data_IF_793745003445
#
_entry.id   IF_793745003445
#
_cell.length_a   1.000
_cell.length_b   1.000
_cell.length_c   1.000
_cell.angle_alpha   90.00
_cell.angle_beta   90.00
_cell.angle_gamma   90.00
#
_symmetry.space_group_name_H-M   'P 1'
#
loop_
_entity.id
_entity.type
_entity.pdbx_description
1 polymer ?
#
# COMPACT_ATOMS: atom_id res chain seq x y z
N UNK A 1 -29.86 -4.03 11.87
CA UNK A 1 -28.26 -3.32 12.28
C UNK A 1 -27.88 -1.96 11.02
N UNK A 2 -27.85 -1.31 11.15
CA UNK A 2 -27.23 0.30 10.29
C UNK A 2 -25.67 0.21 10.18
N UNK A 3 -24.56 -0.25 9.01
CA UNK A 3 -23.72 -0.38 9.09
C UNK A 3 -22.92 1.17 8.42
N UNK A 4 -23.09 2.12 9.44
CA UNK A 4 -22.41 3.81 9.33
C UNK A 4 -20.91 3.32 8.68
N UNK A 5 -21.23 3.94 6.93
CA UNK A 5 -19.64 3.33 6.64
C UNK A 5 -18.88 4.55 7.44
N UNK A 6 -18.21 4.78 8.45
CA UNK A 6 -17.00 5.76 8.40
C UNK A 6 -16.40 5.72 7.57
N UNK A 7 -16.29 6.72 6.98
CA UNK A 7 -15.19 7.06 6.00
C UNK A 7 -13.98 6.78 6.74
N UNK A 8 -13.05 5.06 6.40
CA UNK A 8 -11.98 5.14 6.85
C UNK A 8 -11.08 5.51 6.09
N UNK A 9 -10.46 6.94 6.44
CA UNK A 9 -9.38 7.56 5.66
C UNK A 9 -8.29 6.94 5.99
N UNK A 10 -7.58 6.54 5.38
CA UNK A 10 -6.70 5.68 5.96
C UNK A 10 -5.32 7.18 6.55
N UNK A 11 -4.66 5.97 7.94
CA UNK A 11 -4.02 6.63 8.67
C UNK A 11 -2.35 7.05 7.70
N UNK A 12 -2.18 5.71 7.25
CA UNK A 12 -0.91 5.55 6.45
C UNK A 12 -1.34 5.30 5.00
N UNK A 13 0.11 5.64 4.65
CA UNK A 13 0.39 5.21 3.14
C UNK A 13 1.12 4.51 2.97
N UNK A 14 0.74 2.82 2.83
CA UNK A 14 2.05 2.04 2.51
C UNK A 14 2.84 2.04 1.11
N UNK A 15 4.03 1.58 2.00
CA UNK A 15 5.04 1.55 0.40
C UNK A 15 5.78 -0.03 0.13
N UNK A 16 5.08 -0.09 -0.63
CA UNK A 16 5.23 -1.93 -1.58
C UNK A 16 5.97 -1.89 -2.56
N UNK A 17 6.97 -2.10 -2.48
CA UNK A 17 7.88 -2.34 -3.74
C UNK A 17 7.09 -3.94 -3.95
N UNK A 18 7.38 -4.28 -5.69
CA UNK A 18 6.50 -4.79 -6.64
C UNK A 18 7.03 -5.16 -7.71
N UNK A 19 7.07 -6.69 -7.47
CA UNK A 19 8.00 -6.65 -9.56
C UNK A 19 7.14 -7.62 -9.48
N UNK A 20 6.56 -7.25 -11.15
CA UNK A 20 5.67 -8.41 -11.97
C UNK A 20 5.93 -9.30 -11.88
N UNK A 21 4.85 -10.24 -12.26
CA UNK A 21 5.43 -12.36 -12.29
C UNK A 21 5.60 -11.93 -14.13
N UNK A 22 5.48 -11.65 -14.85
CA UNK A 22 5.36 -11.52 -16.33
C UNK A 22 6.04 -11.00 -16.84
N UNK A 23 7.00 -10.57 -16.25
CA UNK A 23 8.29 -9.94 -16.92
C UNK A 23 9.45 -10.60 -16.53
N UNK A 24 10.49 -11.19 -17.04
CA UNK A 24 12.09 -11.92 -17.14
C UNK A 24 12.80 -10.76 -16.04
N UNK A 25 12.49 -9.78 -16.81
CA UNK A 25 13.13 -8.53 -15.90
C UNK A 25 12.92 -8.17 -14.24
N UNK A 26 14.00 -8.52 -13.13
CA UNK A 26 13.52 -8.36 -12.06
C UNK A 26 13.64 -6.94 -11.48
N UNK A 27 12.71 -5.97 -12.14
CA UNK A 27 12.74 -4.71 -11.75
C UNK A 27 11.57 -4.52 -10.76
N UNK A 28 11.89 -4.04 -9.67
CA UNK A 28 10.95 -3.65 -8.77
C UNK A 28 10.52 -2.14 -8.83
N UNK A 29 9.33 -1.63 -8.61
CA UNK A 29 8.73 -0.83 -8.72
C UNK A 29 7.83 -0.01 -7.24
N UNK A 30 7.91 1.00 -6.71
CA UNK A 30 7.60 1.39 -5.05
C UNK A 30 6.54 1.69 -5.94
N UNK A 31 5.16 1.16 -4.95
CA UNK A 31 3.61 1.67 -5.28
C UNK A 31 3.58 2.24 -3.33
N UNK A 32 2.88 3.38 -3.91
CA UNK A 32 2.20 3.86 -2.32
C UNK A 32 0.96 4.05 -2.48
N UNK A 33 0.34 2.71 -1.23
CA UNK A 33 -0.77 2.37 -1.36
C UNK A 33 -1.69 3.00 -0.22
N UNK A 34 -2.93 4.14 -0.29
CA UNK A 34 -4.01 4.41 1.15
C UNK A 34 -4.14 3.04 1.48
N UNK A 35 -4.64 2.38 2.81
CA UNK A 35 -5.60 1.94 3.03
C UNK A 35 -4.84 1.24 4.62
N UNK A 36 -6.26 0.82 5.11
CA UNK A 36 -6.44 0.94 6.68
C UNK A 36 -5.63 -0.48 7.21
N UNK A 37 -5.00 -1.19 6.09
CA UNK A 37 -4.21 -2.32 6.87
C UNK A 37 -2.92 -2.56 5.82
N UNK A 38 -1.68 -3.16 5.81
CA UNK A 38 -0.88 -4.02 5.25
C UNK A 38 -1.13 -4.62 4.34
N UNK A 39 -2.16 -5.89 4.80
CA UNK A 39 -2.82 -6.74 3.85
C UNK A 39 -3.79 -6.33 2.71
N UNK A 40 -4.14 -4.92 3.11
CA UNK A 40 -5.68 -4.78 2.14
C UNK A 40 -4.48 -3.99 1.15
N UNK A 41 -3.35 -3.14 1.12
CA UNK A 41 -2.07 -2.58 0.44
C UNK A 41 -1.76 -3.87 -0.20
N UNK A 42 -1.46 -4.80 0.10
CA UNK A 42 -0.67 -6.14 -0.64
C UNK A 42 -1.91 -6.69 -1.95
N UNK A 43 -3.19 -6.99 -1.26
CA UNK A 43 -4.09 -7.42 -1.93
C UNK A 43 -4.41 -6.80 -3.50
N UNK A 44 -4.23 -5.25 -3.36
CA UNK A 44 -3.92 -4.59 -4.38
C UNK A 44 -3.07 -5.33 -5.39
N UNK A 45 -1.87 -5.64 -5.43
CA UNK A 45 -1.22 -5.54 -6.06
C UNK A 45 -0.71 -7.47 -6.07
N UNK A 46 -0.86 -8.04 -5.39
CA UNK A 46 -0.59 -9.45 -5.45
C UNK A 46 -1.44 -10.42 -6.43
N UNK A 47 -2.09 -10.00 -7.82
CA UNK A 47 -2.37 -10.66 -8.55
C UNK A 47 -1.51 -10.66 -9.32
N UNK A 48 -0.53 -9.67 -9.98
CA UNK A 48 -0.16 -9.79 -11.17
C UNK A 48 1.61 -9.37 -10.58
N UNK A 49 1.70 -9.36 -9.14
CA UNK A 49 3.08 -8.81 -8.42
C UNK A 49 3.35 -9.50 -7.54
N UNK A 50 4.79 -9.42 -6.91
CA UNK A 50 5.18 -10.41 -5.99
C UNK A 50 5.47 -8.87 -5.54
N UNK A 51 4.66 -8.69 -4.25
CA UNK A 51 4.86 -7.44 -3.32
C UNK A 51 5.93 -7.45 -2.36
N UNK A 52 6.27 -6.68 -1.97
CA UNK A 52 7.54 -6.68 -0.77
C UNK A 52 7.64 -5.36 0.04
N UNK A 53 6.83 -5.77 1.11
CA UNK A 53 6.98 -4.23 2.43
C UNK A 53 7.80 -3.83 2.24
N UNK A 54 8.03 -2.28 1.78
CA UNK A 54 9.08 -1.18 2.28
C UNK A 54 8.86 -0.30 3.09
N UNK A 55 7.89 0.02 3.54
CA UNK A 55 7.61 0.88 4.67
C UNK A 55 6.16 1.09 4.43
N UNK A 56 6.06 2.25 5.53
CA UNK A 56 4.51 2.91 5.92
C UNK A 56 4.71 4.36 6.01
N UNK A 57 4.05 5.61 5.99
CA UNK A 57 4.10 6.83 6.35
C UNK A 57 2.61 7.31 7.02
N UNK A 58 2.79 8.17 7.50
CA UNK A 58 1.65 8.48 8.49
C UNK A 58 1.08 9.77 7.36
N UNK A 59 -0.42 9.71 7.15
CA UNK A 59 -0.69 10.37 6.07
C UNK A 59 -0.95 12.08 6.65
N UNK A 60 -0.62 12.03 8.83
CA UNK A 60 -0.52 13.43 9.32
C UNK A 60 0.59 14.15 9.46
N UNK A 61 1.63 13.48 8.90
CA UNK A 61 2.92 14.73 9.44
C UNK A 61 4.09 14.79 8.69
N UNK A 62 4.04 15.76 7.56
CA UNK A 62 4.94 16.42 7.54
C UNK A 62 5.11 17.71 8.36
N UNK A 63 5.36 17.34 9.32
CA UNK A 63 6.20 18.36 10.49
C UNK A 63 7.36 19.40 9.91
N UNK A 64 7.36 20.32 9.05
CA UNK A 64 8.61 21.24 8.40
C UNK A 64 9.07 21.32 10.20
N UNK A 65 10.40 21.07 10.31
CA UNK A 65 10.61 21.68 11.71
C UNK A 65 11.65 23.08 11.01
#
# INVERSE_FOLDING_TARGET
MATTLAQVTPEFIWIIAAVRRDCPTITAVIHHIPAISEQEARRVLARDHVCFFAGRILVQGVSHA
#
